data_IF_805194823633
#
_entry.id   IF_805194823633
#
_cell.length_a   1.000
_cell.length_b   1.000
_cell.length_c   1.000
_cell.angle_alpha   90.00
_cell.angle_beta   90.00
_cell.angle_gamma   90.00
#
_symmetry.space_group_name_H-M   'P 1'
#
loop_
_entity.id
_entity.type
_entity.pdbx_description
1 polymer ?
#
# COMPACT_ATOMS: atom_id res chain seq x y z
N UNK A 1 -69.44 36.83 74.65
CA UNK A 1 -67.99 37.60 74.40
C UNK A 1 -67.21 36.87 75.75
N UNK A 2 -66.10 35.79 75.15
CA UNK A 2 -65.10 35.63 74.30
C UNK A 2 -65.13 34.37 73.23
N UNK A 3 -64.95 34.57 71.95
CA UNK A 3 -64.47 33.72 71.39
C UNK A 3 -62.54 33.33 71.23
N UNK A 4 -62.42 31.89 71.56
CA UNK A 4 -61.32 31.60 71.51
C UNK A 4 -60.61 31.19 69.95
N UNK A 5 -59.54 31.83 69.49
CA UNK A 5 -58.68 31.51 68.43
C UNK A 5 -57.29 31.10 68.02
N UNK A 6 -56.92 30.04 68.20
CA UNK A 6 -55.30 29.70 67.87
C UNK A 6 -55.49 30.45 66.63
N UNK A 7 -53.46 30.99 66.45
CA UNK A 7 -53.51 31.00 65.30
C UNK A 7 -52.25 29.68 65.04
N UNK A 8 -52.95 29.69 63.54
CA UNK A 8 -52.01 28.58 62.59
C UNK A 8 -50.72 29.19 62.10
N UNK A 9 -49.94 27.63 62.08
CA UNK A 9 -48.85 28.12 61.18
C UNK A 9 -48.83 28.45 59.69
N UNK A 10 -48.37 29.16 58.84
CA UNK A 10 -48.18 29.26 57.70
C UNK A 10 -46.75 30.24 57.25
N UNK A 11 -45.49 29.60 57.09
CA UNK A 11 -44.34 30.48 57.00
C UNK A 11 -43.44 29.62 56.14
N UNK A 12 -43.76 28.71 54.65
CA UNK A 12 -43.02 28.16 53.93
C UNK A 12 -44.00 27.96 52.28
N UNK A 13 -43.33 29.45 51.44
CA UNK A 13 -43.49 29.19 50.26
C UNK A 13 -42.26 29.79 49.44
N UNK A 14 -41.80 30.41 49.60
CA UNK A 14 -40.84 31.45 49.51
C UNK A 14 -39.58 30.34 49.29
N UNK A 15 -39.06 29.34 50.13
CA UNK A 15 -37.85 28.49 49.92
C UNK A 15 -37.75 27.82 48.43
N UNK A 16 -39.03 27.19 48.63
CA UNK A 16 -39.41 25.85 47.53
C UNK A 16 -39.24 26.71 45.97
N UNK A 17 -39.50 27.51 45.81
CA UNK A 17 -39.40 28.47 44.42
C UNK A 17 -37.83 28.37 43.99
N UNK A 18 -37.37 28.58 45.06
CA UNK A 18 -35.46 29.23 45.21
C UNK A 18 -34.66 27.83 44.64
N UNK A 19 -35.10 26.49 45.20
CA UNK A 19 -34.78 25.29 44.69
C UNK A 19 -35.04 24.40 43.34
N UNK A 20 -36.25 25.38 42.94
CA UNK A 20 -36.76 24.85 41.69
C UNK A 20 -36.02 25.16 40.77
N UNK A 21 -35.77 26.68 40.83
CA UNK A 21 -34.66 27.57 39.97
C UNK A 21 -33.20 26.74 39.78
N UNK A 22 -32.92 26.36 40.54
CA UNK A 22 -30.98 26.05 40.84
C UNK A 22 -30.62 24.72 40.18
N UNK A 23 -32.05 23.66 39.93
CA UNK A 23 -32.02 22.43 39.09
C UNK A 23 -32.40 22.35 37.88
N UNK A 24 -33.15 23.91 37.18
CA UNK A 24 -33.06 23.74 36.26
C UNK A 24 -31.68 24.42 35.67
N UNK A 25 -30.94 25.52 36.16
CA UNK A 25 -29.60 25.55 36.00
C UNK A 25 -28.46 24.29 36.08
N UNK A 26 -28.58 23.38 37.04
CA UNK A 26 -27.88 22.37 37.20
C UNK A 26 -27.96 21.40 35.91
N UNK A 27 -29.03 21.20 35.66
CA UNK A 27 -29.08 20.45 34.62
C UNK A 27 -28.86 20.67 33.09
N UNK A 28 -29.06 22.16 32.64
CA UNK A 28 -28.81 23.00 31.77
C UNK A 28 -27.26 22.98 31.84
N UNK A 29 -26.45 23.14 33.04
CA UNK A 29 -25.07 22.76 32.85
C UNK A 29 -24.64 21.61 32.37
N UNK A 30 -25.25 20.53 33.32
CA UNK A 30 -25.00 18.96 32.72
C UNK A 30 -25.21 18.72 31.03
N UNK A 31 -25.81 19.22 30.38
CA UNK A 31 -26.53 19.18 28.98
C UNK A 31 -25.23 19.85 28.32
N UNK A 32 -24.79 20.73 28.55
CA UNK A 32 -23.73 22.00 27.96
C UNK A 32 -22.42 20.74 28.26
N UNK A 33 -22.04 20.14 29.24
CA UNK A 33 -20.87 19.64 29.70
C UNK A 33 -21.35 17.93 29.03
N UNK A 34 -22.45 17.71 28.73
CA UNK A 34 -22.40 16.70 27.73
C UNK A 34 -22.54 16.56 26.34
N UNK A 35 -22.64 17.65 25.60
CA UNK A 35 -22.77 18.23 24.55
C UNK A 35 -21.28 18.47 24.72
N UNK A 36 -20.45 19.48 24.85
CA UNK A 36 -19.20 19.27 24.99
C UNK A 36 -18.33 18.17 24.94
N UNK A 37 -18.70 17.34 25.94
CA UNK A 37 -18.10 16.11 25.80
C UNK A 37 -18.17 15.12 24.79
N UNK A 38 -19.76 15.08 24.24
CA UNK A 38 -19.49 14.58 23.14
C UNK A 38 -19.35 14.86 21.83
N UNK A 39 -18.91 16.15 22.12
CA UNK A 39 -18.11 17.21 20.28
C UNK A 39 -16.78 16.91 20.77
N UNK A 40 -15.81 16.74 21.87
CA UNK A 40 -14.28 16.07 22.11
C UNK A 40 -14.27 14.87 21.77
N UNK A 41 -15.54 14.12 21.98
CA UNK A 41 -14.99 12.51 21.38
C UNK A 41 -15.36 12.04 20.07
N UNK A 42 -16.79 13.74 19.22
CA UNK A 42 -16.17 13.24 17.77
C UNK A 42 -15.03 13.24 16.91
N UNK A 43 -14.24 12.04 16.75
CA UNK A 43 -13.18 12.14 16.40
C UNK A 43 -12.78 13.21 14.96
N UNK A 44 -12.15 14.48 15.69
CA UNK A 44 -12.03 15.52 14.38
C UNK A 44 -11.20 14.67 12.78
N UNK A 45 -10.67 13.87 12.95
CA UNK A 45 -10.11 13.20 12.11
C UNK A 45 -10.62 12.05 11.11
N UNK A 46 -12.18 12.10 11.49
CA UNK A 46 -12.75 11.20 10.49
C UNK A 46 -13.84 11.95 9.49
N UNK A 47 -13.80 13.28 9.46
CA UNK A 47 -14.80 13.90 8.22
C UNK A 47 -13.84 15.41 7.38
N UNK A 48 -12.61 14.68 7.18
CA UNK A 48 -12.23 15.62 5.90
C UNK A 48 -13.83 16.04 4.77
N UNK A 49 -13.98 17.29 5.27
CA UNK A 49 -15.68 17.69 4.92
C UNK A 49 -14.51 18.38 3.39
N UNK A 50 -15.13 17.45 2.55
CA UNK A 50 -14.74 16.90 1.23
C UNK A 50 -14.95 18.93 0.23
N UNK A 51 -14.13 19.64 0.53
CA UNK A 51 -14.58 20.63 -0.75
C UNK A 51 -15.06 20.59 -1.93
N UNK A 52 -16.76 20.85 -2.26
CA UNK A 52 -16.65 21.27 -3.41
C UNK A 52 -16.38 21.95 -4.17
N UNK A 53 -15.16 21.91 -5.25
CA UNK A 53 -14.30 22.71 -5.61
C UNK A 53 -14.56 22.51 -7.00
N UNK A 54 -15.02 23.43 -8.30
CA UNK A 54 -15.21 23.36 -9.24
C UNK A 54 -13.46 22.98 -10.07
N UNK A 55 -12.67 23.56 -9.39
CA UNK A 55 -11.00 23.85 -9.95
C UNK A 55 -10.36 22.38 -10.05
N UNK A 56 -9.81 21.80 -10.86
CA UNK A 56 -9.29 20.41 -10.91
C UNK A 56 -7.73 20.49 -10.12
N UNK A 57 -7.39 21.99 -10.34
CA UNK A 57 -6.18 22.09 -9.54
C UNK A 57 -6.14 22.00 -7.85
N UNK A 58 -7.14 22.73 -7.64
CA UNK A 58 -7.53 23.08 -5.87
C UNK A 58 -7.89 21.50 -5.29
N UNK A 59 -9.07 20.91 -5.92
CA UNK A 59 -9.29 19.38 -5.91
C UNK A 59 -7.99 18.53 -5.64
N UNK A 60 -7.04 19.03 -6.48
CA UNK A 60 -5.92 17.56 -6.07
C UNK A 60 -4.78 18.48 -4.99
N UNK A 61 -4.65 19.96 -4.60
CA UNK A 61 -4.15 20.74 -3.70
C UNK A 61 -5.03 20.01 -2.53
N UNK A 62 -5.58 20.09 -2.63
CA UNK A 62 -6.96 19.73 -0.88
C UNK A 62 -6.88 18.20 -0.94
N UNK A 63 -6.51 16.97 -1.55
CA UNK A 63 -5.87 15.76 -1.46
C UNK A 63 -4.37 16.03 -0.83
N UNK A 64 -3.91 16.96 -1.17
CA UNK A 64 -2.41 17.04 -0.70
C UNK A 64 -2.35 17.31 0.66
N UNK A 65 -3.05 17.98 1.31
CA UNK A 65 -3.71 18.50 2.76
C UNK A 65 -3.33 17.59 3.89
N UNK A 66 -3.75 16.23 3.76
CA UNK A 66 -3.18 15.14 5.06
C UNK A 66 -1.61 15.23 4.97
N UNK A 67 -0.60 15.44 3.62
CA UNK A 67 0.51 14.92 3.44
C UNK A 67 1.27 15.99 4.22
N UNK A 68 0.62 17.24 4.07
CA UNK A 68 1.71 18.47 4.47
C UNK A 68 2.83 18.37 5.51
N UNK A 69 2.90 17.88 6.46
CA UNK A 69 3.08 17.48 7.45
C UNK A 69 4.61 16.72 7.03
N UNK A 70 4.17 15.10 6.37
CA UNK A 70 5.02 14.76 6.28
C UNK A 70 6.34 15.11 4.85
N UNK A 71 5.22 16.22 3.66
CA UNK A 71 6.09 17.12 2.78
C UNK A 71 7.08 18.00 4.04
N UNK A 72 6.93 18.52 5.09
CA UNK A 72 7.44 19.60 5.70
C UNK A 72 8.67 18.80 6.47
N UNK A 73 8.62 17.58 6.79
CA UNK A 73 9.63 16.56 7.53
C UNK A 73 10.10 15.98 6.33
N UNK A 74 10.05 16.18 5.38
CA UNK A 74 11.09 15.09 4.54
C UNK A 74 10.69 14.14 4.48
N UNK A 75 9.49 13.06 5.07
CA UNK A 75 9.19 11.91 4.95
C UNK A 75 8.58 11.37 3.90
N UNK A 76 7.83 12.59 3.43
CA UNK A 76 7.74 12.55 2.01
C UNK A 76 8.17 13.44 0.63
N UNK A 77 8.15 12.47 -0.47
CA UNK A 77 8.38 13.52 -1.84
C UNK A 77 6.69 13.70 -2.93
N UNK A 78 6.91 15.26 -3.04
CA UNK A 78 5.94 15.38 -4.40
C UNK A 78 6.48 14.96 -5.59
N UNK A 79 6.23 14.57 -6.55
CA UNK A 79 6.75 14.13 -8.03
C UNK A 79 6.11 14.94 -9.43
N UNK A 80 6.28 15.65 -9.40
CA UNK A 80 5.57 16.34 -10.86
C UNK A 80 5.91 15.42 -12.37
N UNK A 81 5.04 14.70 -12.95
CA UNK A 81 5.68 13.59 -13.99
C UNK A 81 6.02 14.76 -15.30
N UNK A 82 5.68 15.72 -15.25
CA UNK A 82 6.09 16.82 -16.06
C UNK A 82 7.57 17.70 -15.81
N UNK A 83 8.12 17.69 -14.66
CA UNK A 83 9.15 18.01 -14.57
C UNK A 83 10.46 17.15 -14.52
N UNK A 84 11.14 17.32 -15.86
CA UNK A 84 12.43 16.88 -15.69
C UNK A 84 13.56 16.92 -15.24
N UNK A 85 13.19 18.05 -14.49
CA UNK A 85 14.63 17.75 -13.18
C UNK A 85 14.83 16.86 -12.31
N UNK A 86 14.04 16.56 -11.95
CA UNK A 86 13.73 15.55 -11.05
C UNK A 86 13.92 13.82 -11.20
N UNK A 87 14.94 13.39 -11.16
CA UNK A 87 15.33 11.81 -10.88
C UNK A 87 14.53 10.97 -10.30
N UNK A 88 13.42 11.61 -9.46
CA UNK A 88 13.16 10.77 -8.34
C UNK A 88 11.54 10.01 -8.80
N UNK A 89 11.64 8.65 -9.09
CA UNK A 89 9.96 7.75 -9.05
C UNK A 89 9.36 7.43 -8.13
N UNK A 90 8.18 7.49 -8.24
CA UNK A 90 7.56 6.97 -7.29
C UNK A 90 7.55 5.28 -7.33
N UNK A 91 8.74 4.90 -6.40
CA UNK A 91 8.93 3.58 -6.85
C UNK A 91 8.46 2.49 -5.47
N UNK A 92 8.15 1.49 -4.89
CA UNK A 92 7.38 0.87 -3.73
C UNK A 92 8.18 -0.25 -3.85
N UNK A 93 8.70 -0.95 -2.61
CA UNK A 93 9.27 -2.35 -2.88
C UNK A 93 9.65 -2.70 -1.90
N UNK A 94 9.75 -4.61 -1.56
CA UNK A 94 10.13 -5.27 -0.56
C UNK A 94 11.20 -5.71 -0.73
N UNK A 95 11.95 -5.65 -2.10
CA UNK A 95 13.06 -6.08 -2.19
C UNK A 95 12.70 -7.94 -2.91
N UNK A 96 11.57 -8.21 -2.71
CA UNK A 96 10.84 -9.54 -4.00
C UNK A 96 10.37 -8.72 -5.50
N UNK A 97 9.40 -7.94 -5.20
CA UNK A 97 8.84 -7.04 -5.58
C UNK A 97 8.59 -5.73 -5.83
N UNK A 98 8.54 -5.02 -6.86
CA UNK A 98 8.87 -3.52 -6.78
C UNK A 98 8.02 -2.99 -8.11
N UNK A 99 7.37 -1.52 -8.17
CA UNK A 99 7.01 -1.08 -9.41
C UNK A 99 6.57 0.42 -9.40
N UNK A 100 6.53 1.16 -10.08
CA UNK A 100 6.11 2.67 -10.07
C UNK A 100 5.28 3.12 -11.06
N UNK A 101 4.34 4.35 -10.56
CA UNK A 101 3.54 4.52 -11.34
C UNK A 101 3.95 5.44 -12.43
N UNK A 102 5.41 5.58 -12.77
CA UNK A 102 5.50 5.88 -14.30
C UNK A 102 6.36 4.92 -15.05
N UNK A 103 6.24 3.79 -14.94
CA UNK A 103 6.52 2.70 -15.29
C UNK A 103 5.76 1.06 -15.39
N UNK A 104 5.74 0.64 -16.88
CA UNK A 104 4.29 -0.32 -16.87
C UNK A 104 5.04 -1.29 -16.45
N UNK A 105 5.81 -1.54 -16.22
CA UNK A 105 6.78 -2.95 -15.69
C UNK A 105 6.89 -2.96 -13.99
N UNK A 106 6.88 -4.09 -13.69
CA UNK A 106 7.27 -4.44 -12.73
C UNK A 106 8.28 -5.06 -12.18
N UNK A 107 9.82 -4.61 -11.49
CA UNK A 107 10.75 -5.14 -10.98
C UNK A 107 10.71 -6.73 -10.10
N UNK A 108 11.21 -7.49 -10.82
CA UNK A 108 11.58 -8.71 -9.58
C UNK A 108 12.68 -8.98 -9.18
N UNK A 109 12.85 -9.81 -8.39
CA UNK A 109 14.19 -9.86 -7.45
C UNK A 109 15.21 -10.97 -7.97
N UNK A 110 16.24 -10.80 -8.71
CA UNK A 110 17.22 -11.80 -9.39
C UNK A 110 18.62 -11.31 -8.91
N UNK A 111 19.55 -12.23 -8.47
CA UNK A 111 20.12 -12.34 -7.75
C UNK A 111 20.57 -11.09 -6.67
N UNK A 112 20.30 -11.19 -5.74
CA UNK A 112 19.97 -10.40 -4.40
C UNK A 112 19.29 -9.35 -4.27
N UNK A 113 19.12 -8.88 -5.80
CA UNK A 113 17.89 -7.32 -5.54
C UNK A 113 17.03 -7.56 -6.58
N UNK A 114 16.16 -6.56 -6.94
CA UNK A 114 15.19 -6.28 -7.63
C UNK A 114 16.17 -5.49 -9.05
N UNK A 115 16.06 -5.91 -10.47
CA UNK A 115 16.90 -6.00 -11.27
C UNK A 115 16.17 -6.68 -12.68
N UNK A 116 15.74 -7.85 -12.56
CA UNK A 116 14.89 -8.10 -13.61
C UNK A 116 13.31 -7.60 -14.00
N UNK A 117 13.34 -6.47 -15.12
CA UNK A 117 12.18 -5.86 -15.68
C UNK A 117 10.84 -6.84 -15.96
N UNK A 118 9.74 -6.95 -15.96
CA UNK A 118 8.43 -7.55 -16.88
C UNK A 118 7.75 -6.45 -17.07
N UNK A 119 7.09 -7.05 -18.23
CA UNK A 119 6.13 -6.27 -18.96
C UNK A 119 5.04 -6.60 -18.49
N UNK A 120 4.59 -6.81 -17.33
CA UNK A 120 2.87 -7.14 -16.73
C UNK A 120 2.12 -6.17 -16.47
N UNK A 121 1.18 -5.83 -16.67
CA UNK A 121 -0.14 -4.82 -16.12
C UNK A 121 -0.04 -5.22 -15.09
N UNK A 122 0.87 -5.26 -13.77
CA UNK A 122 -0.36 -5.31 -12.16
C UNK A 122 -0.72 -4.23 -11.62
N UNK A 123 -0.74 -3.17 -11.81
CA UNK A 123 -1.36 -1.86 -11.40
C UNK A 123 -2.25 -1.24 -12.15
N UNK A 124 -3.55 -0.98 -11.59
CA UNK A 124 -4.92 -0.85 -12.09
C UNK A 124 -4.71 0.95 -11.50
N UNK A 125 -5.32 1.09 -12.98
CA UNK A 125 -5.56 2.70 -13.12
C UNK A 125 -7.02 3.03 -13.76
N UNK A 126 -7.50 3.90 -12.47
CA UNK A 126 -8.82 4.47 -12.80
C UNK A 126 -8.84 5.82 -14.02
N UNK A 127 -10.12 5.57 -14.89
CA UNK A 127 -10.31 6.32 -16.23
C UNK A 127 -11.77 6.82 -15.94
N UNK A 128 -12.15 8.29 -15.85
CA UNK A 128 -13.35 8.51 -16.41
C UNK A 128 -13.44 9.13 -17.79
N UNK A 129 -14.00 8.36 -18.64
CA UNK A 129 -14.48 8.59 -19.63
C UNK A 129 -14.81 10.03 -20.15
N UNK A 130 -14.22 11.13 -20.85
CA UNK A 130 -14.80 12.51 -20.85
C UNK A 130 -14.44 13.85 -20.10
N UNK A 131 -13.76 13.32 -18.64
CA UNK A 131 -13.56 14.46 -17.85
C UNK A 131 -11.87 14.50 -18.35
N UNK A 132 -11.97 15.87 -18.04
CA UNK A 132 -10.20 16.49 -17.51
C UNK A 132 -9.36 15.53 -16.61
N UNK A 133 -8.28 15.05 -16.53
CA UNK A 133 -7.59 14.55 -15.28
C UNK A 133 -6.64 15.38 -15.13
N UNK A 134 -6.58 15.80 -13.67
CA UNK A 134 -5.61 16.02 -12.98
C UNK A 134 -4.81 15.34 -12.37
N UNK A 135 -3.69 15.09 -12.09
CA UNK A 135 -2.79 14.03 -11.22
C UNK A 135 -1.34 14.70 -10.51
N UNK A 136 -1.53 14.17 -9.22
CA UNK A 136 -0.31 14.41 -8.04
C UNK A 136 0.36 13.05 -7.87
N UNK A 137 1.61 12.75 -8.26
CA UNK A 137 2.24 11.82 -7.31
C UNK A 137 2.91 11.84 -5.87
N UNK A 138 2.80 10.91 -5.46
CA UNK A 138 3.34 11.48 -3.98
C UNK A 138 4.14 10.19 -3.38
N UNK A 139 5.80 10.07 -3.07
CA UNK A 139 6.15 8.95 -2.47
C UNK A 139 6.17 9.57 -1.02
N UNK A 140 5.34 8.47 -0.24
CA UNK A 140 5.89 8.54 1.54
C UNK A 140 6.98 7.15 2.13
N UNK A 141 7.99 8.05 1.55
CA UNK A 141 9.22 7.07 1.99
C UNK A 141 9.20 7.08 3.41
N UNK A 142 8.93 7.33 4.56
CA UNK A 142 8.33 6.87 5.75
C UNK A 142 8.13 5.57 6.21
N UNK A 143 6.62 5.51 5.35
CA UNK A 143 6.17 4.11 5.43
C UNK A 143 5.79 3.32 4.26
N UNK A 144 6.59 3.76 3.52
CA UNK A 144 7.27 3.26 2.22
C UNK A 144 6.03 2.89 1.03
N UNK A 145 5.15 3.27 1.07
CA UNK A 145 3.96 3.68 0.40
C UNK A 145 3.96 4.89 -1.06
N UNK A 146 3.23 4.23 -1.64
CA UNK A 146 2.80 5.28 -3.07
C UNK A 146 1.96 5.85 -3.32
N UNK A 147 1.36 7.13 -3.42
CA UNK A 147 0.13 7.70 -3.96
C UNK A 147 0.53 8.45 -4.98
N UNK A 148 -1.30 8.15 -5.55
CA UNK A 148 -1.86 9.02 -6.96
C UNK A 148 -2.89 9.80 -6.30
N UNK A 149 -2.74 10.44 -6.26
CA UNK A 149 -4.16 11.98 -6.01
C UNK A 149 -4.46 12.20 -7.54
N UNK A 150 -5.85 11.86 -8.01
CA UNK A 150 -6.48 12.16 -9.19
C UNK A 150 -7.70 13.01 -8.90
N UNK A 151 -7.84 13.69 -9.46
CA UNK A 151 -9.32 14.47 -9.87
C UNK A 151 -10.05 14.62 -11.50
N UNK A 152 -11.03 14.35 -11.49
CA UNK A 152 -11.60 14.38 -12.77
C UNK A 152 -12.40 15.27 -12.84
N UNK A 153 -12.54 16.22 -14.06
CA UNK A 153 -13.79 17.72 -14.25
C UNK A 153 -14.16 16.95 -15.61
N UNK A 154 -16.19 16.97 -15.80
CA UNK A 154 -16.32 17.00 -16.76
C UNK A 154 -17.00 18.33 -16.62
N UNK A 155 -17.98 18.78 -18.08
CA UNK A 155 -18.18 20.08 -18.46
C UNK A 155 -19.26 20.50 -17.09
N UNK A 156 -19.18 21.65 -16.60
CA UNK A 156 -20.45 22.30 -15.44
C UNK A 156 -20.34 21.23 -14.26
N UNK A 157 -19.29 20.48 -14.05
CA UNK A 157 -19.29 19.19 -12.85
C UNK A 157 -18.83 19.40 -11.92
N UNK A 158 -18.85 19.04 -10.88
CA UNK A 158 -18.28 19.13 -9.56
C UNK A 158 -16.74 17.99 -9.76
N UNK A 159 -15.78 17.98 -9.14
CA UNK A 159 -15.22 17.03 -9.47
C UNK A 159 -14.74 15.89 -8.90
N UNK A 160 -15.04 14.81 -9.50
CA UNK A 160 -14.94 13.37 -9.07
C UNK A 160 -13.77 13.28 -8.29
N UNK A 161 -13.17 13.09 -7.07
CA UNK A 161 -11.72 12.69 -6.77
C UNK A 161 -11.30 11.19 -6.61
N UNK A 162 -10.36 11.06 -6.85
CA UNK A 162 -9.47 9.54 -6.22
C UNK A 162 -8.34 9.66 -5.93
N UNK A 163 -8.26 8.92 -4.36
CA UNK A 163 -7.05 8.46 -3.82
C UNK A 163 -5.87 7.29 -4.06
N UNK A 164 -5.54 6.81 -4.93
CA UNK A 164 -4.90 5.77 -5.42
C UNK A 164 -3.68 5.89 -4.20
N UNK A 165 -3.55 4.71 -3.45
CA UNK A 165 -2.02 3.85 -2.51
C UNK A 165 -2.17 2.51 -3.47
N UNK A 166 -0.36 2.74 -3.13
CA UNK A 166 0.21 1.38 -3.40
C UNK A 166 1.40 0.85 -2.39
N UNK A 167 1.60 -0.45 -2.35
CA UNK A 167 2.80 -0.83 -1.46
C UNK A 167 3.09 -2.04 -2.02
N UNK A 168 4.04 -2.50 -2.02
CA UNK A 168 4.83 -4.02 -2.36
C UNK A 168 4.59 -4.20 -0.27
N UNK A 169 4.01 -4.98 0.02
CA UNK A 169 4.14 -5.37 1.40
C UNK A 169 5.66 -6.04 2.20
N UNK A 170 5.95 -5.35 3.35
CA UNK A 170 7.22 -5.53 3.44
C UNK A 170 7.74 -6.90 4.47
N UNK A 171 6.56 -7.60 5.14
CA UNK A 171 6.38 -8.89 5.61
C UNK A 171 5.86 -10.20 5.09
N UNK A 172 5.32 -9.35 3.49
CA UNK A 172 4.68 -10.75 2.92
C UNK A 172 5.19 -10.55 1.50
N UNK A 173 5.96 -11.20 1.50
CA UNK A 173 6.79 -10.36 0.18
C UNK A 173 6.20 -10.78 -1.37
N UNK A 174 5.36 -12.08 -1.57
CA UNK A 174 4.47 -11.65 -2.37
C UNK A 174 3.28 -11.08 -2.93
N UNK A 175 3.34 -10.00 -2.25
CA UNK A 175 1.75 -9.35 -2.00
C UNK A 175 2.21 -7.79 -2.46
N UNK A 176 2.03 -7.37 -3.31
CA UNK A 176 1.24 -5.82 -4.02
C UNK A 176 -0.23 -5.59 -3.66
N UNK A 177 -0.02 -4.24 -2.80
CA UNK A 177 -1.79 -3.70 -2.49
C UNK A 177 -2.10 -2.34 -3.05
N UNK A 178 -3.04 -2.41 -3.54
CA UNK A 178 -3.43 -1.16 -4.43
C UNK A 178 -5.05 -0.78 -4.00
N UNK A 179 -5.14 0.57 -3.49
CA UNK A 179 -6.28 0.80 -2.51
C UNK A 179 -6.93 1.91 -3.56
N UNK A 180 -8.15 1.92 -3.82
CA UNK A 180 -8.58 3.21 -4.85
C UNK A 180 -9.78 4.05 -3.32
N UNK A 181 -9.96 5.00 -3.27
CA UNK A 181 -10.62 5.57 -2.81
C UNK A 181 -11.38 6.51 -3.50
N UNK A 182 -12.14 6.15 -4.09
CA UNK A 182 -13.24 7.30 -5.04
C UNK A 182 -14.29 8.08 -4.65
N UNK A 183 -14.32 9.47 -4.31
CA UNK A 183 -15.48 10.40 -3.75
C UNK A 183 -15.91 11.16 -4.91
N UNK A 184 -17.59 10.93 -4.58
CA UNK A 184 -18.21 11.24 -5.85
C UNK A 184 -18.83 12.45 -4.79
N UNK A 185 -19.11 13.89 -5.18
CA UNK A 185 -19.59 15.01 -4.29
C UNK A 185 -20.92 14.95 -5.22
N UNK A 186 -21.22 15.20 -6.39
CA UNK A 186 -22.31 14.72 -6.76
C UNK A 186 -24.04 14.40 -6.28
N UNK A 187 -24.66 14.89 -7.18
CA UNK A 187 -26.26 14.73 -6.46
C UNK A 187 -26.68 12.78 -6.52
N UNK A 188 -26.35 12.06 -8.44
CA UNK A 188 -26.09 11.37 -8.65
C UNK A 188 -24.79 10.05 -8.88
N UNK A 189 -25.07 9.01 -9.46
CA UNK A 189 -24.05 7.68 -9.13
C UNK A 189 -23.56 8.21 -10.50
N UNK A 190 -22.25 7.75 -10.39
CA UNK A 190 -21.21 8.16 -11.41
C UNK A 190 -20.74 6.85 -11.38
N UNK A 191 -20.34 6.56 -12.42
CA UNK A 191 -19.60 5.38 -13.04
C UNK A 191 -18.26 5.85 -13.54
N UNK A 192 -16.80 5.01 -12.79
CA UNK A 192 -15.49 5.18 -13.21
C UNK A 192 -14.97 3.89 -13.69
N UNK A 193 -14.64 4.05 -14.71
CA UNK A 193 -13.90 3.03 -15.42
C UNK A 193 -12.51 2.70 -14.63
N UNK A 194 -12.42 1.32 -14.93
CA UNK A 194 -10.98 0.43 -14.23
C UNK A 194 -10.77 0.22 -15.60
N UNK A 195 -9.30 1.18 -16.00
CA UNK A 195 -8.44 0.22 -16.31
C UNK A 195 -7.41 -0.30 -16.17
N UNK A 196 -7.11 -2.13 -17.12
CA UNK A 196 -6.31 -2.84 -16.26
C UNK A 196 -6.69 -3.18 -17.76
N UNK A 197 -4.33 -3.78 -17.75
CA UNK A 197 -4.04 -4.28 -18.90
C UNK A 197 -4.34 -5.76 -19.03
N UNK A 198 -4.04 -6.51 -19.83
CA UNK A 198 -4.43 -7.94 -19.71
C UNK A 198 -3.24 -8.66 -19.52
N UNK A 199 -2.86 -9.80 -18.90
CA UNK A 199 -2.40 -10.81 -18.70
C UNK A 199 -2.00 -11.44 -19.76
N UNK A 200 -3.10 -12.08 -20.57
CA UNK A 200 -2.56 -12.48 -21.95
C UNK A 200 -1.87 -11.91 -22.94
N UNK A 201 -1.75 -10.65 -22.95
CA UNK A 201 -0.60 -9.99 -23.57
C UNK A 201 0.76 -9.83 -23.05
N UNK A 202 0.91 -10.93 -21.76
CA UNK A 202 2.44 -10.99 -21.34
C UNK A 202 3.01 -12.12 -22.05
N UNK A 203 4.27 -12.11 -22.93
CA UNK A 203 5.00 -12.32 -23.96
C UNK A 203 5.39 -13.94 -23.40
N UNK A 204 5.89 -13.91 -22.10
CA UNK A 204 6.44 -14.95 -21.37
C UNK A 204 5.52 -15.80 -21.16
N UNK A 205 4.33 -15.57 -20.60
CA UNK A 205 3.14 -16.28 -20.24
C UNK A 205 3.33 -17.92 -21.33
N UNK A 206 3.13 -18.53 -19.84
CA UNK A 206 2.62 -20.21 -20.34
C UNK A 206 1.47 -20.92 -19.93
N UNK A 207 1.13 -20.63 -18.58
CA UNK A 207 -0.03 -20.90 -18.46
C UNK A 207 -0.72 -20.04 -17.96
N UNK A 208 -2.06 -19.93 -17.84
CA UNK A 208 -3.15 -18.95 -17.34
C UNK A 208 -4.30 -19.81 -16.86
N UNK A 209 -4.45 -19.80 -15.86
CA UNK A 209 -5.73 -20.22 -14.71
C UNK A 209 -6.98 -19.32 -14.22
N UNK A 210 -8.16 -20.03 -13.63
CA UNK A 210 -8.28 -19.46 -13.02
C UNK A 210 -8.83 -19.83 -11.12
N UNK A 211 -8.51 -19.59 -10.32
CA UNK A 211 -8.95 -19.85 -9.00
C UNK A 211 -10.33 -19.09 -8.19
N UNK A 212 -10.75 -19.45 -7.38
CA UNK A 212 -11.22 -18.59 -6.47
C UNK A 212 -11.16 -18.75 -4.99
N UNK A 213 -11.30 -17.66 -4.40
CA UNK A 213 -10.99 -17.47 -3.12
C UNK A 213 -11.89 -17.05 -2.05
N UNK A 214 -11.61 -16.70 -0.78
CA UNK A 214 -12.99 -16.45 0.33
C UNK A 214 -12.07 -15.23 0.75
N UNK A 215 -13.15 -13.71 0.69
CA UNK A 215 -12.60 -12.54 1.08
C UNK A 215 -13.58 -12.46 1.92
N UNK A 216 -13.14 -11.94 3.05
CA UNK A 216 -13.99 -11.42 4.43
C UNK A 216 -14.19 -9.89 4.37
N UNK A 217 -15.35 -9.78 4.32
CA UNK A 217 -15.97 -8.34 3.74
C UNK A 217 -15.91 -7.41 4.91
N UNK A 218 -15.41 -6.01 4.44
CA UNK A 218 -15.02 -5.21 4.86
C UNK A 218 -16.09 -4.58 5.86
N UNK A 219 -17.86 -5.05 5.26
CA UNK A 219 -18.86 -4.63 5.78
C UNK A 219 -19.53 -5.29 6.92
N UNK A 220 -19.12 -4.91 8.31
CA UNK A 220 -19.65 -5.93 9.65
C UNK A 220 -20.99 -6.22 9.32
N UNK A 221 -21.45 -7.45 9.05
CA UNK A 221 -21.66 -8.44 9.05
C UNK A 221 -22.34 -9.28 7.35
N UNK A 222 -22.03 -9.08 6.23
CA UNK A 222 -22.12 -10.03 5.32
C UNK A 222 -21.20 -11.10 5.42
N UNK A 223 -21.73 -11.73 4.81
CA UNK A 223 -21.30 -13.15 4.62
C UNK A 223 -19.85 -13.17 3.63
N UNK A 224 -19.12 -13.74 3.77
CA UNK A 224 -17.56 -14.24 3.11
C UNK A 224 -17.74 -14.00 1.84
N UNK A 225 -17.23 -13.03 0.99
CA UNK A 225 -16.86 -12.72 -0.38
C UNK A 225 -16.67 -13.40 -1.09
N UNK A 226 -16.91 -14.16 -2.54
CA UNK A 226 -15.85 -14.93 -3.12
C UNK A 226 -15.12 -14.28 -4.69
N UNK A 227 -13.82 -13.63 -4.34
CA UNK A 227 -13.31 -13.29 -5.38
C UNK A 227 -12.36 -14.47 -6.49
N UNK A 228 -12.28 -14.23 -7.96
CA UNK A 228 -12.02 -15.12 -8.71
C UNK A 228 -10.43 -14.32 -9.07
N UNK A 229 -9.40 -15.43 -8.97
CA UNK A 229 -8.30 -14.57 -9.14
C UNK A 229 -7.66 -15.28 -10.97
N UNK A 230 -6.69 -15.18 -11.64
CA UNK A 230 -6.15 -15.45 -12.35
C UNK A 230 -4.88 -15.69 -11.98
N UNK A 231 -4.30 -16.90 -12.38
CA UNK A 231 -3.20 -17.35 -11.72
C UNK A 231 -2.71 -17.36 -12.85
N UNK A 232 -1.22 -16.94 -13.18
CA UNK A 232 -0.88 -16.86 -14.89
C UNK A 232 0.89 -17.22 -13.98
N UNK A 233 1.06 -18.13 -14.83
CA UNK A 233 2.54 -18.70 -14.92
C UNK A 233 3.62 -18.25 -16.13
N UNK A 234 4.66 -17.42 -16.25
CA UNK A 234 5.59 -17.31 -17.21
C UNK A 234 7.38 -17.85 -16.91
N UNK A 235 7.78 -18.13 -17.95
CA UNK A 235 9.11 -18.84 -17.90
C UNK A 235 9.60 -17.15 -18.52
N UNK A 236 10.46 -16.67 -17.64
CA UNK A 236 11.90 -15.39 -18.46
C UNK A 236 12.96 -16.43 -18.30
N UNK A 237 13.52 -16.18 -19.52
CA UNK A 237 14.58 -16.25 -20.25
C UNK A 237 15.68 -15.72 -19.73
N UNK A 238 17.19 -15.88 -18.76
CA UNK A 238 18.10 -15.35 -18.48
C UNK A 238 19.51 -16.04 -19.95
N UNK A 239 20.27 -15.08 -19.80
CA UNK A 239 21.48 -15.49 -20.67
C UNK A 239 22.32 -16.82 -20.02
N UNK A 240 23.01 -17.59 -20.42
CA UNK A 240 23.18 -18.93 -19.80
C UNK A 240 24.87 -18.35 -19.63
N UNK A 241 25.35 -18.34 -18.28
CA UNK A 241 27.05 -18.24 -18.40
C UNK A 241 27.58 -18.63 -19.24
N UNK A 242 29.00 -18.34 -19.51
CA UNK A 242 29.69 -18.69 -20.72
C UNK A 242 30.53 -19.82 -20.41
N UNK A 243 30.66 -19.90 -19.25
CA UNK A 243 31.19 -21.43 -18.96
C UNK A 243 30.29 -23.09 -19.01
N UNK A 244 28.69 -22.63 -18.89
CA UNK A 244 27.90 -24.16 -19.52
C UNK A 244 27.67 -23.99 -20.97
N UNK A 245 28.23 -23.22 -22.11
CA UNK A 245 27.74 -23.09 -23.49
C UNK A 245 28.96 -23.91 -24.24
N UNK A 246 29.64 -24.65 -23.40
CA UNK A 246 30.60 -25.77 -24.40
C UNK A 246 30.37 -27.30 -23.98
N UNK A 247 29.57 -27.49 -23.23
CA UNK A 247 30.34 -28.87 -22.61
C UNK A 247 28.77 -29.44 -22.09
N UNK A 248 28.05 -28.58 -21.36
CA UNK A 248 26.49 -28.92 -21.15
C UNK A 248 25.61 -29.45 -21.12
N UNK A 249 24.42 -30.54 -20.80
CA UNK A 249 23.30 -30.51 -21.79
C UNK A 249 22.23 -29.21 -21.48
N UNK A 250 22.22 -28.57 -20.92
CA UNK A 250 21.42 -27.20 -20.63
C UNK A 250 21.37 -26.15 -21.43
N UNK A 251 20.00 -25.90 -21.99
CA UNK A 251 19.70 -25.29 -23.47
C UNK A 251 19.17 -23.83 -23.12
N UNK A 252 18.94 -23.59 -21.89
CA UNK A 252 18.07 -22.42 -21.05
C UNK A 252 18.68 -22.36 -19.51
N UNK A 253 18.69 -21.09 -19.03
CA UNK A 253 18.67 -20.55 -18.00
C UNK A 253 17.36 -19.88 -17.69
N UNK A 254 16.40 -20.26 -16.79
CA UNK A 254 14.76 -19.76 -16.64
C UNK A 254 14.86 -19.23 -15.12
N UNK A 255 13.69 -17.97 -14.91
CA UNK A 255 12.97 -17.81 -14.04
C UNK A 255 11.95 -18.52 -13.66
N UNK A 256 11.26 -18.89 -12.94
CA UNK A 256 9.21 -19.09 -13.46
C UNK A 256 9.07 -17.93 -12.11
N UNK A 257 7.78 -17.24 -13.02
CA UNK A 257 7.24 -16.15 -12.59
C UNK A 257 5.63 -16.27 -12.37
N UNK A 258 4.67 -16.20 -11.04
CA UNK A 258 3.98 -16.47 -10.94
C UNK A 258 3.29 -15.75 -10.51
N UNK A 259 2.27 -15.27 -10.65
CA UNK A 259 1.51 -13.93 -10.88
C UNK A 259 -0.42 -14.30 -10.72
N UNK A 260 -1.15 -14.31 -8.92
CA UNK A 260 -2.27 -14.30 -8.66
C UNK A 260 -2.43 -12.78 -9.11
N UNK A 261 -3.66 -12.32 -9.86
CA UNK A 261 -4.14 -11.20 -10.19
C UNK A 261 -5.93 -11.44 -9.97
N UNK A 262 -6.11 -10.47 -9.13
CA UNK A 262 -7.79 -10.78 -8.77
C UNK A 262 -8.74 -9.93 -10.10
N UNK A 263 -9.63 -10.58 -10.98
CA UNK A 263 -10.71 -10.19 -11.46
C UNK A 263 -12.05 -9.18 -11.13
N UNK A 264 -12.27 -8.13 -11.70
CA UNK A 264 -12.95 -7.12 -11.26
C UNK A 264 -13.78 -6.86 -12.28
N UNK A 265 -14.80 -6.10 -12.25
CA UNK A 265 -15.74 -5.28 -13.23
C UNK A 265 -14.52 -4.27 -13.30
N UNK A 266 -15.32 -3.52 -14.77
CA UNK A 266 -14.76 -3.25 -15.96
C UNK A 266 -15.08 -1.75 -15.20
N UNK A 267 -16.25 -1.42 -14.47
CA UNK A 267 -17.09 -0.39 -14.44
C UNK A 267 -17.56 -0.18 -12.68
N UNK A 268 -17.17 1.02 -12.17
CA UNK A 268 -16.86 0.79 -10.43
C UNK A 268 -18.09 1.92 -10.05
N UNK A 269 -19.75 1.62 -9.78
CA UNK A 269 -20.62 2.63 -9.48
C UNK A 269 -20.11 3.58 -7.89
N UNK A 270 -19.93 4.65 -7.98
CA UNK A 270 -19.94 5.38 -6.59
C UNK A 270 -21.30 6.18 -6.46
N UNK A 271 -21.99 5.68 -5.89
CA UNK A 271 -23.43 6.29 -4.82
C UNK A 271 -23.09 8.02 -4.85
N UNK A 272 -24.05 8.43 -5.09
CA UNK A 272 -24.31 10.38 -4.75
C UNK A 272 -23.48 10.67 -3.12
N UNK A 273 -23.02 11.92 -3.40
CA UNK A 273 -22.53 12.38 -1.99
C UNK A 273 -21.31 11.36 -0.99
N UNK A 274 -20.46 10.37 -1.66
CA UNK A 274 -20.43 9.01 -0.52
C UNK A 274 -18.51 8.94 -1.68
N UNK A 275 -18.08 8.29 -0.34
CA UNK A 275 -16.85 7.61 -0.42
C UNK A 275 -16.86 6.25 -0.66
N UNK A 276 -16.55 5.51 -2.07
CA UNK A 276 -15.80 3.76 -1.45
C UNK A 276 -14.83 3.97 -1.70
N UNK A 277 -14.24 2.74 -1.38
CA UNK A 277 -12.63 1.83 -1.08
C UNK A 277 -12.82 0.94 -1.71
N UNK A 278 -11.93 0.57 -3.01
CA UNK A 278 -11.70 -0.66 -3.83
C UNK A 278 -10.27 -1.80 -3.51
N UNK A 279 -10.01 -2.12 -2.82
CA UNK A 279 -8.54 -2.75 -2.34
C UNK A 279 -8.28 -4.38 -3.06
N UNK A 280 -7.18 -4.12 -4.04
CA UNK A 280 -6.64 -5.17 -4.57
C UNK A 280 -5.78 -5.89 -4.21
N UNK A 281 -5.80 -7.06 -3.75
CA UNK A 281 -4.71 -7.45 -3.49
C UNK A 281 -3.63 -8.48 -4.67
N UNK A 282 -2.87 -8.44 -5.15
CA UNK A 282 -1.87 -8.86 -6.09
C UNK A 282 -0.67 -10.03 -5.46
N UNK A 283 -0.66 -10.93 -6.07
CA UNK A 283 -0.16 -11.74 -5.50
C UNK A 283 1.17 -12.35 -6.75
N UNK A 284 2.41 -12.13 -6.69
CA UNK A 284 3.79 -12.04 -7.43
C UNK A 284 4.91 -12.78 -6.95
N UNK A 285 5.19 -14.23 -6.99
CA UNK A 285 6.71 -14.76 -6.69
C UNK A 285 7.15 -15.32 -7.99
N UNK A 286 8.58 -15.11 -7.39
CA UNK A 286 9.99 -15.67 -8.40
C UNK A 286 10.51 -17.05 -7.86
N UNK A 287 11.12 -17.43 -8.59
CA UNK A 287 11.76 -18.88 -8.37
C UNK A 287 13.32 -17.92 -7.87
N UNK A 288 13.39 -18.62 -6.56
CA UNK A 288 14.77 -17.94 -6.22
C UNK A 288 16.19 -18.05 -6.42
N UNK A 289 16.04 -18.77 -7.32
CA UNK A 289 17.57 -19.13 -8.24
C UNK A 289 16.79 -19.31 -9.95
N UNK A 290 17.66 -19.10 -11.07
CA UNK A 290 17.55 -19.03 -12.09
C UNK A 290 17.87 -20.79 -12.12
N UNK A 291 16.62 -21.89 -12.42
CA UNK A 291 16.49 -23.03 -13.22
C UNK A 291 17.27 -23.33 -14.33
N UNK A 292 18.39 -23.97 -14.34
CA UNK A 292 19.08 -25.04 -15.15
C UNK A 292 18.52 -25.57 -15.92
N UNK A 293 17.95 -25.99 -17.37
CA UNK A 293 16.99 -26.27 -18.24
C UNK A 293 17.70 -27.19 -19.44
N UNK A 294 17.29 -28.48 -19.59
CA UNK A 294 17.47 -29.52 -20.71
C UNK A 294 16.47 -29.51 -21.84
N UNK A 295 16.92 -30.01 -22.45
CA UNK A 295 15.91 -29.93 -23.90
C UNK A 295 14.50 -30.78 -23.36
N UNK A 296 14.76 -32.13 -22.95
CA UNK A 296 14.02 -33.05 -22.06
C UNK A 296 13.25 -31.65 -20.89
N UNK A 297 13.67 -31.07 -20.15
CA UNK A 297 13.02 -30.27 -18.58
C UNK A 297 11.93 -29.41 -19.91
N UNK A 298 12.62 -28.78 -20.70
CA UNK A 298 11.44 -27.84 -21.54
C UNK A 298 10.23 -28.85 -22.62
N UNK A 299 10.46 -29.99 -22.88
CA UNK A 299 9.15 -31.01 -23.36
C UNK A 299 8.16 -31.26 -22.21
N UNK A 300 8.84 -31.43 -20.92
CA UNK A 300 7.82 -32.19 -20.07
C UNK A 300 7.55 -30.69 -19.42
N UNK A 301 7.67 -29.35 -19.81
CA UNK A 301 6.78 -28.08 -19.46
C UNK A 301 5.38 -28.41 -19.93
N UNK A 302 5.16 -28.91 -21.29
CA UNK A 302 4.07 -29.12 -21.26
C UNK A 302 3.42 -29.87 -20.65
N UNK A 303 3.35 -30.94 -20.10
CA UNK A 303 3.13 -32.10 -18.96
C UNK A 303 2.31 -31.76 -17.92
N UNK A 304 3.30 -30.79 -17.44
CA UNK A 304 3.24 -30.16 -16.07
C UNK A 304 3.45 -31.14 -15.18
N UNK A 305 4.65 -31.52 -15.12
CA UNK A 305 5.65 -32.53 -14.91
C UNK A 305 6.78 -31.70 -15.07
N UNK A 306 7.96 -32.55 -13.88
CA UNK A 306 9.13 -32.04 -14.04
C UNK A 306 9.74 -30.70 -13.12
N UNK A 307 11.12 -30.78 -12.98
CA UNK A 307 11.45 -29.65 -11.89
C UNK A 307 11.24 -28.19 -12.20
N UNK A 308 10.12 -27.71 -13.63
CA UNK A 308 9.77 -26.40 -13.35
C UNK A 308 8.58 -26.65 -12.69
N UNK A 309 7.57 -27.42 -13.44
CA UNK A 309 6.10 -27.71 -13.02
C UNK A 309 6.37 -27.75 -11.04
N UNK A 310 7.26 -28.52 -10.55
CA UNK A 310 7.24 -28.52 -9.23
C UNK A 310 7.58 -27.04 -8.73
N UNK A 311 8.51 -26.30 -9.55
CA UNK A 311 9.13 -24.52 -9.01
C UNK A 311 7.86 -23.77 -8.72
N UNK A 312 6.60 -24.44 -10.12
CA UNK A 312 5.57 -23.59 -10.20
C UNK A 312 4.51 -23.73 -9.04
N UNK A 313 4.23 -25.09 -8.55
CA UNK A 313 3.49 -25.31 -7.60
C UNK A 313 4.35 -24.99 -6.16
N UNK A 314 5.61 -24.79 -5.67
CA UNK A 314 6.26 -24.27 -4.70
C UNK A 314 5.45 -22.77 -4.69
N UNK A 315 5.67 -22.10 -5.94
CA UNK A 315 5.51 -20.91 -5.71
C UNK A 315 3.94 -20.05 -5.50
N UNK A 316 3.02 -21.42 -6.44
CA UNK A 316 1.81 -20.72 -6.46
C UNK A 316 1.18 -20.85 -4.68
N UNK A 317 2.21 -22.26 -4.02
CA UNK A 317 1.63 -22.89 -2.88
C UNK A 317 1.60 -21.30 -1.77
N UNK A 318 2.83 -20.94 -1.80
CA UNK A 318 3.70 -19.57 -1.05
C UNK A 318 2.64 -18.29 -1.24
N UNK A 319 2.39 -17.63 -2.56
CA UNK A 319 1.36 -16.92 -2.46
C UNK A 319 0.11 -16.84 -2.43
N UNK A 320 -0.83 -18.42 -2.24
CA UNK A 320 -1.78 -18.65 -1.93
C UNK A 320 -2.26 -19.10 -0.32
N UNK A 321 -1.03 -18.88 0.56
CA UNK A 321 -0.93 -18.97 2.12
C UNK A 321 -0.91 -17.57 2.66
N UNK A 322 -0.09 -16.47 1.77
CA UNK A 322 -0.06 -14.95 2.01
C UNK A 322 -1.37 -14.55 1.38
N UNK A 323 -1.87 -14.77 0.19
CA UNK A 323 -3.02 -14.28 0.23
C UNK A 323 -4.49 -14.48 1.03
N UNK A 324 -4.49 -15.81 1.15
CA UNK A 324 -6.06 -16.31 2.06
C UNK A 324 -5.24 -15.58 3.54
N UNK A 325 -4.17 -15.71 4.29
CA UNK A 325 -3.87 -14.28 5.46
C UNK A 325 -4.22 -12.60 4.79
N UNK A 326 -3.87 -12.24 3.64
CA UNK A 326 -4.41 -10.59 3.54
C UNK A 326 -5.76 -10.62 3.15
N UNK A 327 -6.47 -11.72 2.67
CA UNK A 327 -8.16 -11.25 2.43
C UNK A 327 -8.87 -11.70 3.52
N UNK A 328 -8.28 -12.28 4.89
CA UNK A 328 -8.69 -12.66 5.79
C UNK A 328 -9.11 -11.24 6.47
N UNK A 329 -7.81 -10.23 6.20
CA UNK A 329 -7.73 -9.20 7.44
C UNK A 329 -8.43 -8.12 6.80
N UNK A 330 -8.71 -6.78 7.41
CA UNK A 330 -8.75 -5.31 7.24
C UNK A 330 -8.02 -4.79 6.32
N UNK A 331 -8.34 -4.36 5.56
CA UNK A 331 -7.10 -3.68 4.18
C UNK A 331 -5.97 -2.23 5.51
N UNK A 332 -6.78 -1.72 6.09
CA UNK A 332 -5.74 -0.91 7.20
C UNK A 332 -5.45 -1.53 8.22
N UNK A 333 -5.39 -2.61 8.62
CA UNK A 333 -4.80 -3.65 9.71
C UNK A 333 -3.44 -4.13 8.72
N UNK A 334 -3.35 -4.57 7.34
CA UNK A 334 -2.35 -5.13 6.82
C UNK A 334 -1.17 -3.22 6.29
N UNK A 335 -1.74 -2.82 5.88
CA UNK A 335 -1.56 -1.40 5.80
C UNK A 335 -0.45 -1.34 7.12
N UNK A 336 -1.16 -1.23 8.23
CA UNK A 336 -0.34 -0.82 9.46
C UNK A 336 0.73 -1.71 10.18
N UNK A 337 0.85 -3.29 9.37
CA UNK A 337 1.48 -4.01 9.47
C UNK A 337 2.97 -4.15 8.63
N UNK A 338 2.18 -2.96 7.46
CA UNK A 338 3.36 -2.78 6.52
C UNK A 338 4.21 -1.93 6.90
N UNK A 339 3.49 -0.64 7.50
CA UNK A 339 4.22 0.69 7.85
C UNK A 339 4.86 0.90 8.75
N UNK A 340 4.51 -0.70 9.89
CA UNK A 340 5.31 -0.97 11.32
C UNK A 340 6.59 -1.66 10.80
N UNK A 341 6.56 -2.76 9.69
CA UNK A 341 7.90 -2.85 9.56
C UNK A 341 8.83 -1.97 8.67
N UNK A 342 8.65 -1.25 7.79
CA UNK A 342 8.77 0.17 7.43
C UNK A 342 9.68 0.77 8.44
N UNK A 343 8.79 1.16 9.53
CA UNK A 343 9.17 2.43 10.82
C UNK A 343 10.31 1.49 11.85
N UNK A 344 10.16 0.09 11.80
CA UNK A 344 11.33 -0.24 12.20
C UNK A 344 12.46 -0.51 11.88
N UNK A 345 12.69 -0.16 10.38
CA UNK A 345 13.65 0.27 9.44
C UNK A 345 14.85 1.18 9.61
N UNK A 346 13.62 2.19 10.00
CA UNK A 346 13.94 3.74 9.58
C UNK A 346 14.30 4.02 11.40
N UNK A 347 14.26 3.23 12.19
CA UNK A 347 15.04 3.16 13.98
C UNK A 347 16.46 3.33 13.79
N UNK A 348 16.91 2.34 12.85
CA UNK A 348 18.48 2.41 12.35
C UNK A 348 18.88 4.06 11.50
N UNK A 349 18.15 4.78 11.13
CA UNK A 349 18.23 5.72 9.85
C UNK A 349 19.27 6.89 10.59
N UNK A 350 19.77 7.84 9.77
CA UNK A 350 21.01 8.50 9.50
C UNK A 350 20.31 10.11 9.21
N UNK A 351 20.20 11.23 10.37
CA UNK A 351 19.61 12.08 10.28
C UNK A 351 20.46 13.40 10.10
N UNK A 352 20.99 14.27 9.19
CA UNK A 352 21.67 15.39 9.05
C UNK A 352 21.04 16.51 9.26
N UNK A 353 21.81 17.61 9.51
CA UNK A 353 21.05 18.76 9.13
C UNK A 353 21.16 19.43 7.98
N UNK A 354 20.31 19.90 7.39
CA UNK A 354 20.41 20.70 5.81
C UNK A 354 21.31 21.73 5.44
N UNK A 355 22.11 21.49 4.24
CA UNK A 355 23.32 21.96 4.34
C UNK A 355 22.60 22.99 2.90
N UNK A 356 22.86 24.25 3.45
CA UNK A 356 23.18 25.29 1.74
C UNK A 356 23.86 25.52 0.95
N UNK A 357 25.30 24.91 0.98
CA UNK A 357 26.37 24.94 0.56
C UNK A 357 25.91 23.93 -1.08
N UNK A 358 26.63 24.97 -2.23
CA UNK A 358 26.46 24.78 -3.55
C UNK A 358 26.51 23.28 -3.80
N UNK A 359 25.58 21.95 -4.11
CA UNK A 359 26.33 20.59 -4.35
C UNK A 359 26.35 19.52 -3.08
N UNK A 360 26.33 20.56 -1.80
CA UNK A 360 26.26 19.46 -0.61
C UNK A 360 24.56 18.31 -0.81
N UNK A 361 25.15 17.49 -0.25
CA UNK A 361 24.29 15.81 -0.22
C UNK A 361 23.45 16.47 1.32
N UNK A 362 22.30 16.62 0.91
CA UNK A 362 21.11 16.85 1.85
C UNK A 362 20.11 15.96 2.53
N UNK A 363 19.36 16.12 3.47
CA UNK A 363 18.50 15.02 3.81
C UNK A 363 18.03 13.91 2.87
N UNK A 364 17.03 15.05 2.05
CA UNK A 364 16.40 14.36 1.18
C UNK A 364 17.06 13.35 0.30
N UNK A 365 18.30 13.90 -0.24
CA UNK A 365 18.99 12.88 -1.16
C UNK A 365 19.43 11.84 -0.05
N UNK A 366 19.75 11.63 1.21
CA UNK A 366 20.31 10.20 1.95
C UNK A 366 19.08 9.64 2.07
N UNK A 367 18.28 10.73 2.38
CA UNK A 367 16.81 9.47 2.73
C UNK A 367 15.98 8.62 1.83
N UNK A 368 16.16 9.56 0.44
CA UNK A 368 15.46 8.99 -0.83
C UNK A 368 15.81 7.72 -0.73
N UNK A 369 17.91 8.04 -1.14
CA UNK A 369 18.27 7.22 -1.31
C UNK A 369 18.55 5.43 -0.34
N UNK A 370 18.35 5.89 0.88
CA UNK A 370 18.14 4.76 1.75
C UNK A 370 16.92 4.15 1.43
N UNK A 371 16.15 4.79 1.37
CA UNK A 371 14.78 4.10 0.97
C UNK A 371 14.88 2.99 -0.18
N UNK A 372 15.30 4.08 -1.22
CA UNK A 372 15.55 2.94 -2.73
C UNK A 372 16.42 1.60 -2.51
N UNK A 373 17.43 1.95 -1.35
CA UNK A 373 18.16 0.85 -1.32
C UNK A 373 17.08 -0.16 -0.38
N UNK A 374 16.68 0.19 0.62
CA UNK A 374 15.81 -0.80 1.20
C UNK A 374 14.61 -1.54 0.62
N UNK A 375 13.72 -0.66 -0.46
CA UNK A 375 12.96 -1.04 -1.25
C UNK A 375 13.86 -1.97 -2.15
N UNK A 376 14.49 -2.00 -2.92
CA UNK A 376 15.38 -2.80 -3.37
C UNK A 376 16.11 -4.30 -2.71
N UNK A 377 15.60 -4.38 -1.64
CA UNK A 377 16.70 -5.71 -0.75
C UNK A 377 15.99 -5.83 0.10
N UNK A 378 15.63 -7.48 0.44
CA UNK A 378 14.31 -8.13 1.07
C UNK A 378 15.05 -7.65 2.52
N UNK A 379 14.00 -8.13 3.40
CA UNK A 379 14.25 -7.48 4.92
C UNK A 379 14.08 -8.98 5.74
N UNK A 380 15.57 -9.75 5.33
CA UNK A 380 15.81 -11.11 5.98
C UNK A 380 15.34 -11.23 7.53
N UNK A 381 15.50 -10.36 8.16
CA UNK A 381 15.32 -10.27 10.01
C UNK A 381 13.92 -10.36 9.85
N UNK A 382 12.79 -9.89 8.97
CA UNK A 382 11.73 -9.92 9.17
C UNK A 382 11.13 -11.15 8.67
N UNK A 383 11.34 -11.74 7.58
CA UNK A 383 10.93 -12.82 6.89
C UNK A 383 11.42 -14.27 7.31
N UNK A 384 12.40 -14.03 8.44
CA UNK A 384 13.17 -15.40 8.75
C UNK A 384 12.45 -15.92 10.51
N UNK A 385 12.00 -15.17 11.31
CA UNK A 385 11.37 -14.99 12.23
C UNK A 385 10.58 -16.66 12.45
N UNK A 386 10.07 -17.31 11.48
CA UNK A 386 9.83 -18.72 11.16
C UNK A 386 11.30 -19.74 10.59
N UNK A 387 12.61 -19.42 10.48
CA UNK A 387 13.57 -20.30 10.06
C UNK A 387 14.34 -20.05 11.34
N UNK A 388 15.17 -21.74 11.42
CA UNK A 388 16.17 -21.88 12.65
C UNK A 388 17.29 -21.02 11.97
N UNK A 389 17.73 -20.77 13.94
CA UNK A 389 19.58 -20.11 14.00
C UNK A 389 20.58 -20.97 12.92
N UNK A 390 20.11 -21.71 11.54
CA UNK A 390 21.25 -22.08 10.57
C UNK A 390 21.07 -20.91 9.78
N UNK A 391 20.17 -20.42 9.64
CA UNK A 391 19.72 -19.78 8.30
C UNK A 391 20.52 -18.33 8.61
N UNK A 392 20.40 -17.78 9.77
CA UNK A 392 20.90 -16.42 10.13
C UNK A 392 22.69 -16.69 9.94
N UNK A 393 22.95 -17.30 10.39
CA UNK A 393 24.80 -18.05 9.97
C UNK A 393 24.61 -18.18 8.78
N UNK A 394 23.91 -19.01 7.96
CA UNK A 394 24.72 -18.70 6.13
C UNK A 394 24.34 -17.50 5.76
N UNK A 395 23.49 -16.38 6.06
CA UNK A 395 23.24 -15.44 5.68
C UNK A 395 24.43 -14.70 5.48
N UNK A 396 25.10 -14.55 7.52
CA UNK A 396 26.19 -14.21 8.13
C UNK A 396 27.58 -14.31 6.92
N UNK A 397 27.93 -15.76 6.12
CA UNK A 397 28.55 -15.96 5.42
C UNK A 397 28.51 -15.44 4.52
N UNK A 398 27.43 -15.79 3.46
CA UNK A 398 26.77 -14.77 2.46
C UNK A 398 27.28 -13.26 2.34
N UNK A 399 26.93 -12.87 3.25
CA UNK A 399 27.09 -11.30 3.43
C UNK A 399 28.46 -11.08 3.28
N UNK A 400 29.35 -12.01 3.95
CA UNK A 400 30.09 -12.10 3.63
C UNK A 400 31.54 -12.13 2.71
N UNK A 401 30.84 -13.04 1.77
CA UNK A 401 31.48 -13.16 0.13
C UNK A 401 31.28 -11.66 -0.43
N UNK A 402 30.10 -11.38 -0.07
CA UNK A 402 29.37 -10.18 -1.08
C UNK A 402 30.33 -8.74 -1.00
N UNK A 403 30.91 -8.72 0.69
CA UNK A 403 31.15 -7.36 0.91
C UNK A 403 33.15 -7.57 0.09
N UNK A 404 33.39 -7.74 -0.71
CA UNK A 404 34.96 -7.68 -1.73
C UNK A 404 35.02 -6.79 -2.00
N UNK A 405 33.46 -5.75 -2.28
CA UNK A 405 33.32 -4.36 -3.04
C UNK A 405 33.55 -2.79 -1.58
N UNK A 406 33.27 -3.61 -0.74
CA UNK A 406 33.51 -2.33 0.36
C UNK A 406 34.21 -2.64 1.69
N UNK A 407 35.12 -2.00 2.08
CA UNK A 407 36.27 -2.06 2.63
C UNK A 407 36.51 -0.87 3.88
N UNK A 408 35.35 -0.51 4.35
CA UNK A 408 35.00 0.28 4.77
C UNK A 408 34.95 -0.07 6.98
N UNK A 409 35.50 0.07 7.66
CA UNK A 409 35.51 -0.05 8.95
C UNK A 409 34.14 0.78 9.11
N UNK A 410 32.87 -0.75 10.14
CA UNK A 410 32.00 -0.14 10.92
C UNK A 410 32.01 0.38 11.70
N UNK A 411 32.43 1.42 12.28
CA UNK A 411 32.45 2.10 13.60
C UNK A 411 30.98 2.65 13.89
N UNK A 412 30.26 2.17 14.08
CA UNK A 412 28.80 2.22 15.28
C UNK A 412 29.38 2.63 15.91
N UNK A 413 28.78 3.99 16.35
CA UNK A 413 29.29 4.69 17.94
C UNK A 413 28.61 4.01 19.33
N UNK A 414 28.61 3.22 19.61
CA UNK A 414 27.96 2.58 21.04
C UNK A 414 28.39 3.85 21.90
N UNK A 415 27.34 5.20 22.25
CA UNK A 415 27.47 5.86 23.25
C UNK A 415 26.84 5.51 23.92
N UNK A 416 27.31 5.55 25.68
CA UNK A 416 26.92 4.59 26.78
C UNK A 416 25.12 4.65 27.21
#
# INVERSE_FOLDING_TARGET
MDVLHLPSLIGSKSTIILFYKWRVVIYLVILCCLYIFLWCLTPSELVSEFIKTDEPHECVADRLKPFATKLRDLDAFLIQPENTQTNLLTFTGNGFIGCSFQDDHIVIHNNGFLSQKLKIPVLITLDVHGYVNFKALLLDIRDGLMHKMSCFKHVNELCVSSGTTVYAHRRYPSLLIQTFRVYNPMDWENTVKVDKGNLRNWTELVSLRFIRLQQKSELKNHASEEVTYQVACGLVKLPLPDYLKTNDPFVAQLLVVVVFEPMFPENLTVPSGSTQSYTFVTGIRVSDQPILVTEHDLIQLKSDLGIVAKERTRLESLITSELVFALSYPENELRKEHTDAWNFLWTSGITISHSYAPGAVNPKDINTTLYYLASNTPDLLLTQSSVNNSAINEYKIQYKDYNQCFRGTYTFFQYP
#
